data_IF_618286031486
#
_entry.id   IF_618286031486
#
_cell.length_a   1.000
_cell.length_b   1.000
_cell.length_c   1.000
_cell.angle_alpha   90.00
_cell.angle_beta   90.00
_cell.angle_gamma   90.00
#
_symmetry.space_group_name_H-M   'P 1'
#
loop_
_entity.id
_entity.type
_entity.pdbx_description
1 polymer ?
#
# COMPACT_ATOMS: atom_id res chain seq x y z
N UNK A 1 0.34 20.55 -17.93
CA UNK A 1 1.66 19.70 -17.79
C UNK A 1 1.50 19.55 -17.29
N UNK A 2 2.73 20.67 -17.16
CA UNK A 2 3.93 21.00 -16.41
C UNK A 2 3.64 21.58 -15.35
N UNK A 3 2.61 22.01 -14.97
CA UNK A 3 1.91 22.06 -13.17
C UNK A 3 2.19 21.06 -12.15
N UNK A 4 2.70 19.94 -12.62
CA UNK A 4 1.91 18.17 -11.96
C UNK A 4 3.76 18.26 -11.79
N UNK A 5 4.47 18.10 -12.71
CA UNK A 5 6.04 17.75 -12.29
C UNK A 5 6.83 18.38 -11.42
N UNK A 6 7.50 17.97 -10.26
CA UNK A 6 7.56 18.41 -9.30
C UNK A 6 9.50 18.71 -9.68
N UNK A 7 9.53 20.19 -9.44
CA UNK A 7 10.94 20.68 -9.42
C UNK A 7 11.72 20.15 -8.28
N UNK A 8 13.40 19.87 -8.56
CA UNK A 8 14.36 20.05 -7.40
C UNK A 8 13.86 20.80 -6.11
N UNK A 9 13.40 22.48 -6.89
CA UNK A 9 13.09 23.60 -5.73
C UNK A 9 12.19 23.28 -4.79
N UNK A 10 11.22 22.67 -5.75
CA UNK A 10 9.63 22.26 -4.97
C UNK A 10 10.07 21.24 -3.80
N UNK A 11 10.41 20.45 -4.44
CA UNK A 11 10.95 18.88 -3.44
C UNK A 11 11.69 19.41 -2.02
N UNK A 12 12.70 20.50 -2.32
CA UNK A 12 13.69 20.41 -1.29
C UNK A 12 12.31 21.80 -0.06
N UNK A 13 11.69 22.96 -0.68
CA UNK A 13 10.83 23.66 0.20
C UNK A 13 9.47 22.82 0.45
N UNK A 14 9.01 21.29 0.01
CA UNK A 14 8.16 20.72 0.67
C UNK A 14 8.42 20.12 1.99
N UNK A 15 10.27 19.43 1.37
CA UNK A 15 11.09 19.09 2.82
C UNK A 15 11.57 19.69 3.53
N UNK A 16 11.22 20.82 3.33
CA UNK A 16 11.65 21.56 5.10
C UNK A 16 10.41 22.00 5.34
N UNK A 17 9.28 21.76 5.27
CA UNK A 17 8.34 21.95 6.26
C UNK A 17 7.50 20.36 6.60
N UNK A 18 7.50 19.14 5.66
CA UNK A 18 6.79 17.89 5.76
C UNK A 18 8.32 16.92 6.12
N UNK A 19 7.54 15.87 6.41
CA UNK A 19 8.91 14.99 7.01
C UNK A 19 8.47 13.66 5.83
N UNK A 20 7.71 13.53 5.28
CA UNK A 20 7.16 12.66 3.96
C UNK A 20 6.06 13.31 3.01
N UNK A 21 6.77 13.66 1.64
CA UNK A 21 5.81 13.87 0.21
C UNK A 21 5.03 12.24 -0.26
N UNK A 22 3.73 11.75 -0.22
CA UNK A 22 3.29 11.07 -1.04
C UNK A 22 2.14 10.98 -2.04
N UNK A 23 1.70 9.99 -3.03
CA UNK A 23 0.38 10.45 -3.37
C UNK A 23 -0.55 10.74 -2.59
N UNK A 24 -1.81 11.58 -3.11
CA UNK A 24 -3.17 11.47 -2.48
C UNK A 24 -3.94 10.07 -2.46
N UNK A 25 -4.52 9.74 -1.33
CA UNK A 25 -4.94 8.68 -0.77
C UNK A 25 -6.06 7.97 -1.69
N UNK A 26 -6.40 7.27 -2.06
CA UNK A 26 -7.39 6.81 -2.37
C UNK A 26 -8.45 6.30 -1.30
N UNK A 27 -9.70 6.88 -1.93
CA UNK A 27 -10.80 6.56 -1.13
C UNK A 27 -11.48 5.12 -1.76
N UNK A 28 -12.17 4.56 -1.05
CA UNK A 28 -12.84 3.32 -1.01
C UNK A 28 -14.14 3.48 -0.48
N UNK A 29 -15.30 3.98 -1.17
CA UNK A 29 -16.31 4.49 -0.37
C UNK A 29 -17.31 3.32 0.22
N UNK A 30 -17.11 2.23 -0.12
CA UNK A 30 -18.17 0.84 0.17
C UNK A 30 -17.07 -0.49 0.89
N UNK A 31 -15.96 0.17 0.68
CA UNK A 31 -14.88 -1.27 1.36
C UNK A 31 -14.07 -0.50 1.88
N UNK A 32 -13.54 -1.42 3.34
CA UNK A 32 -12.08 -1.00 4.07
C UNK A 32 -10.98 -1.26 3.25
N UNK A 33 -9.64 -1.20 3.36
CA UNK A 33 -8.68 -1.99 3.22
C UNK A 33 -8.58 -3.40 2.80
N UNK A 34 -8.25 -3.56 4.19
CA UNK A 34 -8.84 -5.56 4.39
C UNK A 34 -9.98 -5.83 2.97
N UNK A 35 -10.99 -5.59 3.84
CA UNK A 35 -12.07 -6.12 2.56
C UNK A 35 -11.58 -6.17 1.02
N UNK A 36 -11.63 -4.56 0.71
CA UNK A 36 -10.90 -4.77 -0.78
C UNK A 36 -9.87 -5.72 -0.75
N UNK A 37 -9.08 -6.02 -0.33
CA UNK A 37 -7.90 -7.05 -0.75
C UNK A 37 -8.42 -8.23 -0.25
N UNK A 38 -9.39 -7.98 0.17
CA UNK A 38 -10.08 -9.78 0.80
C UNK A 38 -11.36 -9.91 -0.32
N UNK A 39 -11.17 -8.95 -1.60
CA UNK A 39 -12.33 -9.31 -2.56
C UNK A 39 -11.09 -9.65 -3.71
N UNK A 40 -10.26 -9.34 -3.53
CA UNK A 40 -9.27 -8.92 -4.96
C UNK A 40 -8.37 -10.27 -5.10
N UNK A 41 -7.76 -10.41 -4.03
CA UNK A 41 -6.72 -11.40 -3.60
C UNK A 41 -6.52 -12.61 -2.83
N UNK A 42 -6.17 -13.20 -2.38
CA UNK A 42 -6.10 -14.14 -1.24
C UNK A 42 -6.00 -13.47 0.66
N UNK A 43 -7.22 -13.63 1.28
CA UNK A 43 -7.38 -12.81 2.51
C UNK A 43 -6.08 -13.02 3.34
N UNK A 44 -5.71 -14.33 3.36
CA UNK A 44 -4.76 -15.16 4.43
C UNK A 44 -3.46 -14.17 4.09
N UNK A 45 -3.45 -13.97 2.96
CA UNK A 45 -1.51 -13.11 2.76
C UNK A 45 -2.02 -11.94 4.01
N UNK A 46 -3.19 -11.24 4.54
CA UNK A 46 -3.37 -10.44 5.33
C UNK A 46 -3.09 -11.08 6.77
N UNK A 47 -3.82 -12.22 6.99
CA UNK A 47 -3.80 -12.66 7.96
C UNK A 47 -2.48 -12.83 8.62
N UNK A 48 -1.57 -13.90 7.66
CA UNK A 48 -0.40 -13.55 8.33
C UNK A 48 0.29 -13.09 8.26
N UNK A 49 0.50 -11.90 7.45
CA UNK A 49 0.90 -10.29 8.18
C UNK A 49 0.79 -10.10 9.38
N UNK A 50 -0.76 -10.08 9.72
CA UNK A 50 -0.87 -9.91 10.88
C UNK A 50 -0.30 -10.53 11.71
N UNK A 51 -0.21 -12.21 11.79
CA UNK A 51 0.61 -12.85 13.11
C UNK A 51 1.59 -12.41 12.99
N UNK A 52 3.04 -12.30 11.93
CA UNK A 52 3.99 -11.76 11.66
C UNK A 52 4.38 -10.37 12.22
N UNK A 53 3.35 -9.44 12.15
CA UNK A 53 3.46 -7.90 13.21
C UNK A 53 3.24 -8.64 14.67
N UNK A 54 2.39 -9.71 14.81
CA UNK A 54 1.89 -9.75 16.64
C UNK A 54 3.20 -9.83 17.11
N UNK A 55 3.97 -10.88 16.14
CA UNK A 55 5.20 -11.83 17.01
C UNK A 55 6.89 -11.05 16.40
N UNK A 56 6.92 -10.21 15.96
CA UNK A 56 7.75 -9.52 15.32
C UNK A 56 8.11 -7.80 15.98
N UNK A 57 6.96 -7.55 15.89
CA UNK A 57 6.83 -6.05 16.04
C UNK A 57 5.26 -5.76 16.82
N UNK A 58 5.21 -6.68 17.89
CA UNK A 58 3.81 -6.40 18.33
C UNK A 58 3.39 -4.81 18.81
N UNK A 59 4.45 -3.81 18.81
CA UNK A 59 4.04 -2.15 19.18
C UNK A 59 3.01 -1.84 18.16
N UNK A 60 3.27 -2.41 16.48
CA UNK A 60 2.49 -2.03 15.66
C UNK A 60 1.17 -2.54 15.23
N UNK A 61 0.50 -3.65 16.29
CA UNK A 61 -0.78 -4.40 16.16
C UNK A 61 -1.67 -3.41 15.98
N UNK A 62 -1.66 -2.91 16.69
CA UNK A 62 -3.34 -1.58 16.62
C UNK A 62 -2.90 -0.87 15.41
N UNK A 63 -1.91 -0.06 15.41
CA UNK A 63 -1.41 0.84 13.76
C UNK A 63 -2.04 -0.34 12.32
N UNK A 64 -1.88 -1.69 12.77
CA UNK A 64 -2.24 -2.78 11.71
C UNK A 64 -3.39 -2.74 11.50
N UNK A 65 -4.22 -2.84 12.66
CA UNK A 65 -5.87 -3.07 12.78
C UNK A 65 -6.44 -2.08 12.49
N UNK A 66 -5.95 -0.61 13.17
CA UNK A 66 -6.49 0.33 12.56
C UNK A 66 -6.73 1.18 11.22
N UNK A 67 -5.39 0.21 10.50
CA UNK A 67 -5.35 0.39 9.03
C UNK A 67 -6.28 -0.28 8.09
N UNK A 68 -6.21 -1.48 8.63
CA UNK A 68 -7.17 -2.43 7.74
C UNK A 68 -8.61 -1.94 7.73
N UNK A 69 -8.89 -1.37 8.91
CA UNK A 69 -10.56 -1.21 9.02
C UNK A 69 -10.78 0.39 8.21
N UNK A 70 -9.57 1.26 7.75
CA UNK A 70 -9.98 2.45 7.25
C UNK A 70 -10.38 2.24 5.48
N UNK A 71 -10.64 3.26 5.44
CA UNK A 71 -11.67 3.04 3.67
C UNK A 71 -10.66 3.90 2.92
N UNK A 72 -9.73 4.40 3.56
CA UNK A 72 -8.93 5.28 2.37
C UNK A 72 -7.13 5.12 2.91
N UNK A 73 -6.47 5.26 2.11
CA UNK A 73 -5.03 4.79 2.25
C UNK A 73 -4.34 4.94 1.05
N UNK A 74 -2.76 5.09 1.15
CA UNK A 74 -1.77 5.34 0.24
C UNK A 74 -1.21 3.88 -0.30
N UNK A 75 -2.16 3.68 -1.70
CA UNK A 75 -2.43 2.25 -2.40
C UNK A 75 -1.08 2.59 -3.73
N UNK A 76 0.52 3.25 -2.74
CA UNK A 76 1.55 3.21 -3.76
C UNK A 76 2.55 2.89 -3.00
N UNK A 77 4.02 2.05 -3.66
CA UNK A 77 5.48 2.53 -2.87
C UNK A 77 5.84 3.67 -3.41
N UNK A 78 5.29 5.01 -3.68
CA UNK A 78 5.38 6.19 -4.25
C UNK A 78 5.83 7.14 -2.56
N UNK A 79 7.34 7.51 -2.41
CA UNK A 79 7.34 8.77 -1.48
C UNK A 79 8.78 9.25 -1.41
N UNK A 80 8.42 10.32 -0.95
CA UNK A 80 9.97 11.07 -1.22
C UNK A 80 10.04 11.41 0.67
N UNK A 81 11.19 10.82 1.26
CA UNK A 81 11.58 11.42 2.68
C UNK A 81 13.08 11.77 2.91
N UNK A 82 13.65 11.47 3.72
CA UNK A 82 14.72 11.82 3.99
C UNK A 82 15.32 10.36 4.11
N UNK A 83 16.91 9.74 3.79
CA UNK A 83 16.96 8.52 3.42
C UNK A 83 17.12 8.19 4.80
N UNK A 84 17.13 8.39 6.22
CA UNK A 84 17.04 8.17 7.47
C UNK A 84 15.47 7.66 7.72
N UNK A 85 14.54 8.00 7.09
CA UNK A 85 13.35 7.48 7.12
C UNK A 85 12.96 6.51 6.04
N UNK A 86 13.58 6.40 5.17
CA UNK A 86 13.91 5.37 4.11
C UNK A 86 13.79 3.98 4.68
N UNK A 87 15.67 4.54 5.07
CA UNK A 87 15.94 3.16 5.85
C UNK A 87 15.12 2.79 6.92
N UNK A 88 15.06 3.08 8.12
CA UNK A 88 14.15 2.78 9.16
C UNK A 88 13.00 2.35 8.65
N UNK A 89 11.95 2.77 7.71
CA UNK A 89 10.75 2.34 7.00
C UNK A 89 11.02 0.61 5.98
N UNK A 90 12.44 0.59 5.38
CA UNK A 90 12.95 -0.70 4.94
C UNK A 90 13.19 -1.67 6.05
N UNK A 91 14.09 -1.32 7.15
CA UNK A 91 14.21 -2.48 8.05
C UNK A 91 13.15 -2.87 8.66
N UNK A 92 12.17 -1.93 8.92
CA UNK A 92 11.09 -2.35 9.44
C UNK A 92 9.69 -3.67 8.40
N UNK A 93 10.27 -2.68 7.71
CA UNK A 93 9.39 -3.70 6.39
C UNK A 93 9.75 -4.82 5.71
N UNK A 94 10.91 -4.85 5.82
CA UNK A 94 11.80 -6.12 4.92
C UNK A 94 12.07 -7.60 6.06
N UNK A 95 12.06 -7.02 7.17
CA UNK A 95 12.09 -7.58 8.55
C UNK A 95 10.40 -8.59 7.93
N UNK A 96 9.70 -7.85 8.22
CA UNK A 96 8.10 -8.59 7.89
C UNK A 96 7.69 -9.03 6.25
N UNK A 97 8.26 -9.06 5.73
CA UNK A 97 8.50 -9.46 4.18
C UNK A 97 8.84 -10.43 4.30
N UNK A 98 9.84 -10.70 4.67
CA UNK A 98 11.43 -11.58 4.97
C UNK A 98 11.04 -13.10 5.73
N UNK A 99 9.91 -12.88 6.52
CA UNK A 99 8.75 -13.71 7.38
C UNK A 99 7.69 -14.35 6.31
N UNK A 100 7.56 -13.31 6.02
CA UNK A 100 6.33 -13.69 4.61
C UNK A 100 6.40 -14.57 3.70
N UNK A 101 7.47 -14.16 3.70
CA UNK A 101 8.54 -15.35 2.39
C UNK A 101 8.40 -16.59 2.91
N UNK A 102 8.73 -16.33 3.88
CA UNK A 102 8.82 -18.18 4.62
C UNK A 102 7.81 -18.87 4.99
N UNK A 103 6.43 -18.14 5.41
CA UNK A 103 5.38 -18.58 5.76
C UNK A 103 4.47 -19.14 4.87
N UNK A 104 4.21 -18.39 3.61
CA UNK A 104 3.62 -18.42 2.25
C UNK A 104 4.10 -19.51 1.50
N UNK A 105 3.38 -20.60 1.03
CA UNK A 105 3.90 -21.23 -0.33
C UNK A 105 3.37 -20.34 -1.72
N UNK A 106 4.13 -20.33 -2.21
CA UNK A 106 4.00 -19.53 -3.71
C UNK A 106 4.43 -20.51 -4.95
N UNK A 107 4.19 -21.47 -4.73
CA UNK A 107 5.28 -22.36 -5.59
C UNK A 107 3.63 -22.60 -6.99
N UNK A 108 2.75 -22.40 -7.08
CA UNK A 108 1.68 -21.98 -7.87
C UNK A 108 1.37 -20.96 -8.13
N UNK A 109 2.06 -20.09 -7.79
CA UNK A 109 1.38 -18.59 -8.21
C UNK A 109 1.56 -18.03 -9.52
N UNK A 110 0.40 -17.37 -10.09
CA UNK A 110 1.04 -16.92 -11.74
C UNK A 110 2.06 -15.36 -11.35
N UNK A 111 2.54 -14.91 -12.48
CA UNK A 111 3.31 -13.54 -12.61
C UNK A 111 3.04 -12.97 -11.50
N UNK A 112 1.22 -12.74 -11.89
CA UNK A 112 0.70 -11.85 -11.33
C UNK A 112 -0.10 -11.97 -9.52
N UNK A 113 -0.07 -12.95 -9.07
CA UNK A 113 -0.26 -13.29 -7.74
C UNK A 113 1.24 -13.30 -7.23
N UNK A 114 2.34 -13.69 -7.55
CA UNK A 114 3.72 -13.80 -7.16
C UNK A 114 3.71 -11.87 -6.99
N UNK A 115 3.13 -10.95 -7.25
CA UNK A 115 3.58 -9.78 -6.76
C UNK A 115 2.65 -9.43 -5.58
N UNK A 116 2.36 -10.18 -4.83
CA UNK A 116 1.65 -10.07 -3.14
C UNK A 116 2.55 -9.46 -2.18
N UNK A 117 3.71 -9.25 -2.68
CA UNK A 117 4.65 -8.98 -1.18
C UNK A 117 4.65 -7.46 -1.58
N UNK A 118 4.55 -6.72 -3.06
CA UNK A 118 4.47 -5.66 -3.27
C UNK A 118 3.07 -4.80 -2.94
N UNK A 119 1.97 -5.92 -3.11
CA UNK A 119 1.24 -5.29 -2.59
C UNK A 119 0.68 -5.14 -1.37
N UNK A 120 0.89 -5.94 -0.49
CA UNK A 120 0.90 -6.14 0.85
C UNK A 120 2.19 -4.47 1.71
N UNK A 121 3.30 -4.42 0.89
CA UNK A 121 4.07 -3.58 1.26
C UNK A 121 2.82 -2.33 0.79
N UNK A 122 2.32 -1.85 0.13
CA UNK A 122 1.68 -0.87 -0.14
C UNK A 122 0.58 -0.55 1.08
N UNK A 123 0.00 -1.39 2.01
CA UNK A 123 -0.77 -1.60 2.89
C UNK A 123 0.31 -0.94 4.29
N UNK A 124 1.35 -2.00 4.32
CA UNK A 124 2.17 -2.18 5.32
C UNK A 124 2.90 0.20 5.33
N UNK A 125 3.08 0.11 4.52
CA UNK A 125 3.38 1.70 4.24
C UNK A 125 2.69 2.13 5.26
N UNK A 126 1.27 2.24 5.04
CA UNK A 126 0.23 3.12 6.03
C UNK A 126 -0.01 2.46 7.24
N UNK A 127 0.49 1.04 7.75
CA UNK A 127 0.61 0.94 8.80
C UNK A 127 1.96 2.04 9.64
N UNK A 128 2.99 1.94 8.84
CA UNK A 128 4.31 2.41 9.50
C UNK A 128 3.95 3.95 9.48
N UNK A 129 3.41 4.77 8.51
CA UNK A 129 3.02 5.89 8.53
C UNK A 129 2.19 6.02 9.44
N UNK A 130 1.25 5.07 10.03
CA UNK A 130 -0.16 5.42 11.26
C UNK A 130 0.86 5.14 12.51
N UNK A 131 2.11 4.22 12.62
CA UNK A 131 2.77 4.71 14.03
C UNK A 131 3.55 5.68 14.32
N UNK A 132 4.17 6.42 12.80
CA UNK A 132 5.35 7.42 13.02
C UNK A 132 4.25 8.41 13.29
N UNK A 133 5.15 9.45 13.75
CA UNK A 133 4.66 11.09 14.48
C UNK A 133 5.16 11.88 13.13
N UNK A 134 4.83 11.63 12.10
CA UNK A 134 5.52 12.51 11.02
C UNK A 134 4.65 13.20 10.45
N UNK A 135 5.08 14.27 10.14
CA UNK A 135 4.19 15.34 9.04
C UNK A 135 4.10 15.05 7.17
N UNK A 136 3.38 14.19 6.95
CA UNK A 136 2.90 13.98 6.16
C UNK A 136 2.01 14.91 5.30
N UNK A 137 2.73 15.03 4.13
CA UNK A 137 2.23 15.67 2.28
C UNK A 137 1.67 15.01 1.54
N UNK A 138 0.17 15.48 1.52
CA UNK A 138 -0.29 14.61 -0.10
C UNK A 138 -0.07 15.50 -1.36
N UNK A 139 0.19 15.03 -2.45
CA UNK A 139 0.19 15.49 -3.85
C UNK A 139 -0.66 15.36 -4.68
N UNK A 140 -0.95 15.33 -5.79
CA UNK A 140 -1.43 15.01 -7.01
C UNK A 140 -0.30 13.92 -7.72
N UNK A 141 -0.59 12.79 -8.16
CA UNK A 141 -0.02 12.46 -8.94
C UNK A 141 -0.32 11.92 -10.64
N UNK A 142 0.38 11.42 -11.70
CA UNK A 142 -0.04 11.69 -12.66
C UNK A 142 0.14 9.81 -13.68
N UNK A 143 -0.81 9.76 -14.35
CA UNK A 143 -0.69 8.32 -14.81
C UNK A 143 -0.08 8.81 -16.29
N UNK A 144 1.51 8.66 -16.67
CA UNK A 144 1.78 8.87 -18.22
C UNK A 144 1.30 8.14 -19.22
N UNK A 145 0.20 6.82 -18.74
CA UNK A 145 -0.51 5.95 -19.85
C UNK A 145 -2.07 6.78 -19.78
N UNK A 146 -3.20 6.23 -20.44
CA UNK A 146 -4.59 6.20 -20.98
C UNK A 146 -4.95 5.04 -20.06
N UNK A 147 -5.35 5.17 -19.11
CA UNK A 147 -6.11 4.28 -18.33
C UNK A 147 -7.75 4.30 -18.55
N UNK A 148 -7.99 3.11 -19.15
CA UNK A 148 -9.38 2.65 -19.09
C UNK A 148 -10.50 2.10 -17.52
N UNK A 149 -10.80 3.70 -17.20
CA UNK A 149 -11.37 3.75 -15.85
C UNK A 149 -12.73 2.59 -15.56
N UNK A 150 -13.51 2.37 -16.99
CA UNK A 150 -14.36 1.96 -17.46
C UNK A 150 -14.37 0.17 -16.74
N UNK A 151 -13.43 -0.34 -17.75
CA UNK A 151 -12.61 -1.64 -17.17
C UNK A 151 -12.43 -1.69 -15.56
N UNK A 152 -11.61 -0.89 -15.43
CA UNK A 152 -10.71 -1.29 -13.90
C UNK A 152 -12.75 -1.53 -13.22
N UNK A 153 -13.57 -0.49 -13.10
CA UNK A 153 -14.63 -0.58 -12.57
C UNK A 153 -15.39 -1.57 -12.54
N UNK A 154 -15.44 -2.34 -13.75
CA UNK A 154 -16.18 -3.55 -14.35
C UNK A 154 -15.60 -4.78 -13.47
N UNK A 155 -14.12 -4.95 -13.43
CA UNK A 155 -13.58 -5.79 -12.92
C UNK A 155 -13.57 -5.79 -11.16
N UNK A 156 -13.87 -4.58 -10.63
CA UNK A 156 -13.72 -4.39 -9.17
C UNK A 156 -15.35 -5.10 -8.69
N UNK A 157 -16.36 -4.59 -9.74
CA UNK A 157 -17.91 -5.13 -9.45
C UNK A 157 -18.08 -6.53 -9.25
N UNK A 158 -17.33 -7.09 -10.42
CA UNK A 158 -17.05 -8.31 -10.73
C UNK A 158 -16.52 -9.01 -9.71
N UNK A 159 -15.75 -8.77 -8.99
CA UNK A 159 -14.64 -9.60 -8.01
C UNK A 159 -15.48 -9.25 -6.62
N UNK A 160 -15.84 -7.88 -6.23
CA UNK A 160 -17.09 -8.40 -5.08
C UNK A 160 -18.31 -8.71 -5.65
N UNK A 161 -19.04 -8.79 -6.22
CA UNK A 161 -20.44 -9.55 -6.36
C UNK A 161 -20.45 -10.91 -7.02
N UNK A 162 -19.26 -11.29 -7.68
CA UNK A 162 -19.37 -12.62 -8.38
C UNK A 162 -18.02 -13.52 -7.96
N UNK A 163 -16.99 -12.95 -6.96
CA UNK A 163 -16.36 -13.37 -6.13
C UNK A 163 -14.89 -13.87 -7.31
N UNK A 164 -15.20 -13.07 -8.23
CA UNK A 164 -14.09 -12.94 -9.19
C UNK A 164 -12.50 -12.52 -8.89
N UNK A 165 -11.77 -13.46 -8.67
CA UNK A 165 -10.45 -12.81 -8.12
C UNK A 165 -9.14 -11.79 -9.06
N UNK A 166 -8.81 -11.12 -9.20
CA UNK A 166 -8.17 -10.64 -10.19
C UNK A 166 -6.82 -11.35 -10.78
N UNK A 167 -7.06 -11.50 -12.27
CA UNK A 167 -5.98 -12.38 -13.12
C UNK A 167 -4.94 -11.14 -13.65
N UNK A 168 -5.06 -10.36 -13.62
CA UNK A 168 -3.99 -9.28 -14.23
C UNK A 168 -4.28 -7.56 -13.68
N UNK A 169 -3.22 -6.33 -14.42
CA UNK A 169 -3.18 -5.32 -14.00
C UNK A 169 -4.18 -4.79 -14.86
N UNK A 170 -4.94 -3.65 -14.29
CA UNK A 170 -5.88 -2.61 -15.32
C UNK A 170 -5.63 -1.19 -14.49
#
# INVERSE_FOLDING_TARGET
>A
MDDIILSKSEVKNLLSKYDVVVPKKRKYYIETLYSHYAHTHDANHLDVTRQIISELRPDYIDAFDQVMKQRSGYMFNMFIMSKENVAAYCEWLFLIIDELYRRLDITDYSAFDARLFGRISERLFNVWLAKQDLRVKEIPFIYMEKIDLIQKGKSFLQAKFFGKKYGQSF
#
